data_IF_610902361270
#
_entry.id   IF_610902361270
#
_cell.length_a   1.000
_cell.length_b   1.000
_cell.length_c   1.000
_cell.angle_alpha   90.00
_cell.angle_beta   90.00
_cell.angle_gamma   90.00
#
_symmetry.space_group_name_H-M   'P 1'
#
loop_
_entity.id
_entity.type
_entity.pdbx_description
1 polymer ?
#
# COMPACT_ATOMS: atom_id res chain seq x y z
N UNK A 1 -15.72 10.89 -7.74
CA UNK A 1 -15.93 12.59 -7.93
C UNK A 1 -17.32 12.67 -7.73
N UNK A 2 -18.81 11.95 -8.31
CA UNK A 2 -20.14 12.52 -7.48
C UNK A 2 -20.29 12.32 -6.15
N UNK A 3 -19.73 11.03 -5.42
CA UNK A 3 -19.58 10.88 -4.29
C UNK A 3 -19.26 12.08 -3.47
N UNK A 4 -18.00 12.57 -3.31
CA UNK A 4 -17.17 14.28 -2.96
C UNK A 4 -18.39 15.10 -3.29
N UNK A 5 -18.86 15.33 -4.52
CA UNK A 5 -20.06 16.29 -4.99
C UNK A 5 -21.15 16.72 -4.00
N UNK A 6 -22.01 15.61 -3.66
CA UNK A 6 -22.51 15.04 -2.55
C UNK A 6 -22.57 15.46 -1.38
N UNK A 7 -21.39 15.33 -0.65
CA UNK A 7 -21.09 15.61 0.50
C UNK A 7 -21.19 17.28 0.54
N UNK A 8 -20.16 17.71 -0.50
CA UNK A 8 -20.12 19.16 -0.77
C UNK A 8 -21.82 19.95 -0.75
N UNK A 9 -22.39 19.47 -1.13
CA UNK A 9 -23.81 19.90 -1.46
C UNK A 9 -24.63 19.38 0.09
N UNK A 10 -24.03 18.48 0.34
CA UNK A 10 -25.28 18.42 1.97
C UNK A 10 -24.41 19.26 2.78
N UNK A 11 -22.81 20.03 2.72
CA UNK A 11 -22.48 21.06 3.55
C UNK A 11 -22.55 22.55 3.20
N UNK A 12 -23.44 22.32 2.11
CA UNK A 12 -23.74 23.75 1.56
C UNK A 12 -22.17 24.54 1.12
N UNK A 13 -20.89 23.45 0.27
CA UNK A 13 -19.87 24.07 -0.03
C UNK A 13 -19.90 24.13 -1.30
N UNK A 14 -19.34 25.05 -2.21
CA UNK A 14 -19.13 25.08 -3.83
C UNK A 14 -18.47 24.55 -4.38
N UNK A 15 -17.64 23.70 -4.04
CA UNK A 15 -16.38 22.60 -4.13
C UNK A 15 -17.33 21.50 -4.68
N UNK A 16 -18.67 21.63 -4.68
CA UNK A 16 -19.19 20.35 -5.33
C UNK A 16 -19.74 20.08 -6.89
N UNK A 17 -19.73 21.51 -7.36
CA UNK A 17 -19.59 22.65 -8.68
C UNK A 17 -18.36 21.44 -9.45
N UNK A 18 -16.51 21.72 -8.98
CA UNK A 18 -15.77 21.56 -9.30
C UNK A 18 -15.59 19.91 -9.20
N UNK A 19 -15.92 19.19 -8.68
CA UNK A 19 -16.43 17.55 -8.22
C UNK A 19 -17.28 17.32 -9.98
N UNK A 20 -18.60 17.50 -9.69
CA UNK A 20 -19.25 17.48 -10.90
C UNK A 20 -18.88 17.88 -12.21
N UNK A 21 -18.55 19.15 -12.57
CA UNK A 21 -17.81 19.68 -13.39
C UNK A 21 -16.47 18.69 -14.15
N UNK A 22 -15.52 18.76 -12.78
CA UNK A 22 -14.51 17.31 -13.94
C UNK A 22 -14.96 16.05 -13.89
N UNK A 23 -15.89 15.71 -13.36
CA UNK A 23 -16.61 14.14 -13.66
C UNK A 23 -16.90 14.32 -14.99
N UNK A 24 -17.88 14.88 -15.39
CA UNK A 24 -18.55 15.78 -16.64
C UNK A 24 -16.56 15.74 -17.80
N UNK A 25 -16.32 16.66 -17.16
CA UNK A 25 -15.29 16.46 -18.02
C UNK A 25 -14.82 14.87 -18.71
N UNK A 26 -14.04 14.49 -17.80
CA UNK A 26 -13.07 13.28 -17.80
C UNK A 26 -14.49 12.11 -18.58
N UNK A 27 -15.50 12.38 -17.65
CA UNK A 27 -16.27 11.31 -18.37
C UNK A 27 -16.68 11.38 -20.19
N UNK A 28 -16.73 12.87 -20.95
CA UNK A 28 -16.96 13.02 -22.20
C UNK A 28 -15.93 12.54 -22.80
N UNK A 29 -14.72 13.09 -22.23
CA UNK A 29 -13.30 12.33 -22.76
C UNK A 29 -13.30 11.29 -22.61
N UNK A 30 -13.55 10.02 -21.82
CA UNK A 30 -13.40 9.04 -22.16
C UNK A 30 -14.87 8.20 -22.61
N UNK A 31 -15.51 9.09 -23.24
CA UNK A 31 -16.66 8.57 -24.18
C UNK A 31 -16.31 8.75 -25.35
N UNK A 32 -15.24 9.63 -25.36
CA UNK A 32 -14.76 9.90 -27.18
C UNK A 32 -13.85 9.05 -27.27
N UNK A 33 -13.05 9.14 -26.50
CA UNK A 33 -12.18 7.88 -26.63
C UNK A 33 -12.53 6.40 -26.77
N UNK A 34 -13.31 5.80 -25.83
CA UNK A 34 -14.04 5.30 -25.95
C UNK A 34 -14.72 4.88 -27.41
N UNK A 35 -15.66 5.56 -28.02
CA UNK A 35 -15.97 5.65 -29.03
C UNK A 35 -14.95 5.72 -30.41
N UNK A 36 -13.91 6.60 -30.30
CA UNK A 36 -13.08 6.67 -31.28
C UNK A 36 -11.98 4.87 -31.34
N UNK A 37 -11.86 4.77 -30.29
CA UNK A 37 -11.67 2.78 -30.51
C UNK A 37 -12.31 2.05 -30.43
N UNK A 38 -13.49 2.03 -30.65
CA UNK A 38 -14.21 1.04 -31.10
C UNK A 38 -13.74 0.50 -32.33
N UNK A 39 -13.53 -0.93 -32.06
CA UNK A 39 -12.80 -1.89 -32.77
C UNK A 39 -12.35 -3.01 -31.99
N UNK A 40 -11.76 -4.16 -33.17
CA UNK A 40 -11.36 -4.96 -32.65
C UNK A 40 -10.15 -4.73 -31.81
N UNK A 41 -10.26 -5.93 -30.69
CA UNK A 41 -9.63 -5.83 -29.68
C UNK A 41 -8.09 -6.41 -29.98
N UNK A 42 -7.41 -5.90 -29.73
CA UNK A 42 -5.34 -7.06 -29.42
C UNK A 42 -5.34 -7.73 -29.24
N UNK A 43 -4.69 -8.92 -29.81
CA UNK A 43 -4.54 -9.82 -28.83
C UNK A 43 -4.03 -9.67 -27.24
N UNK A 44 -4.25 -9.97 -26.63
CA UNK A 44 -3.39 -10.00 -24.67
C UNK A 44 -2.23 -10.74 -25.15
N UNK A 45 -1.29 -9.71 -24.79
CA UNK A 45 0.12 -10.40 -25.18
C UNK A 45 1.02 -9.85 -23.18
N UNK A 46 1.87 -10.25 -23.03
CA UNK A 46 2.36 -9.68 -21.32
C UNK A 46 2.91 -8.59 -21.54
N UNK A 47 3.45 -8.29 -22.84
CA UNK A 47 3.75 -6.51 -23.12
C UNK A 47 2.51 -5.48 -23.06
N UNK A 48 1.56 -6.03 -23.52
CA UNK A 48 0.76 -5.10 -23.40
C UNK A 48 0.01 -5.21 -21.97
N UNK A 49 -0.08 -6.16 -21.18
CA UNK A 49 -0.18 -6.44 -19.75
C UNK A 49 0.75 -5.44 -18.71
N UNK A 50 1.58 -5.07 -19.04
CA UNK A 50 2.72 -4.31 -18.26
C UNK A 50 2.25 -2.99 -18.66
N UNK A 51 2.14 -2.62 -19.79
CA UNK A 51 1.68 -1.21 -20.56
C UNK A 51 0.24 -1.02 -19.82
N UNK A 52 -1.11 -1.97 -19.27
CA UNK A 52 -1.76 -1.48 -19.23
C UNK A 52 -1.91 -1.16 -17.95
N UNK A 53 -1.42 -1.85 -17.07
CA UNK A 53 -0.88 -1.83 -15.75
C UNK A 53 -0.60 -0.70 -15.32
N UNK A 54 0.83 -0.08 -15.76
CA UNK A 54 1.24 1.10 -15.54
C UNK A 54 0.62 2.29 -15.84
N UNK A 55 -0.13 2.08 -16.76
CA UNK A 55 -1.10 3.26 -17.81
C UNK A 55 -2.45 3.76 -16.75
N UNK A 56 -3.20 2.57 -16.25
CA UNK A 56 -4.10 2.97 -15.24
C UNK A 56 -3.40 3.91 -14.19
N UNK A 57 -2.50 3.17 -13.56
CA UNK A 57 -1.95 4.50 -12.28
C UNK A 57 -1.56 5.64 -12.66
N UNK A 58 -1.16 6.17 -13.77
CA UNK A 58 -0.21 7.13 -14.11
C UNK A 58 -1.54 8.21 -14.47
N UNK A 59 -2.44 7.28 -15.72
CA UNK A 59 -3.86 8.14 -15.95
C UNK A 59 -4.89 8.42 -14.71
N UNK A 60 -4.86 7.07 -13.72
CA UNK A 60 -6.14 7.26 -12.48
C UNK A 60 -5.24 8.67 -11.57
N UNK A 61 -3.98 8.66 -11.97
CA UNK A 61 -2.95 10.08 -10.86
C UNK A 61 -4.01 11.39 -11.28
N UNK A 62 -3.23 11.45 -12.81
CA UNK A 62 -3.39 12.91 -13.76
C UNK A 62 -4.88 12.91 -13.66
N UNK A 63 -6.37 12.42 -13.43
CA UNK A 63 -7.23 11.81 -13.22
C UNK A 63 -8.01 12.77 -11.71
N UNK A 64 -7.11 12.00 -10.86
CA UNK A 64 -7.39 12.28 -9.79
C UNK A 64 -6.89 13.20 -8.85
N UNK A 65 -5.97 14.17 -9.82
CA UNK A 65 -5.17 15.40 -9.26
C UNK A 65 -6.18 16.53 -9.70
N UNK A 66 -7.06 16.25 -10.90
CA UNK A 66 -8.21 17.47 -11.48
C UNK A 66 -8.68 18.47 -10.70
N UNK A 67 -9.48 17.32 -9.70
CA UNK A 67 -10.62 17.91 -8.63
C UNK A 67 -9.77 19.10 -7.75
N UNK A 68 -8.31 17.81 -7.28
CA UNK A 68 -7.64 18.64 -6.35
C UNK A 68 -7.31 20.06 -6.65
N UNK A 69 -6.85 20.71 -7.99
CA UNK A 69 -6.34 21.65 -8.42
C UNK A 69 -7.28 22.20 -8.88
N UNK A 70 -8.10 22.29 -9.06
CA UNK A 70 -8.94 23.00 -9.25
C UNK A 70 -10.16 23.45 -7.96
N UNK A 71 -10.27 22.94 -7.21
CA UNK A 71 -10.91 23.31 -5.80
C UNK A 71 -10.53 24.41 -4.87
N UNK A 72 -11.15 25.03 -4.12
CA UNK A 72 -10.70 25.64 -2.79
C UNK A 72 -9.10 25.19 -2.60
N UNK A 73 -8.70 23.99 -2.90
CA UNK A 73 -7.13 24.22 -2.01
C UNK A 73 -6.85 24.53 -2.33
N UNK A 74 -5.42 25.78 -2.17
CA UNK A 74 -4.45 26.27 -2.80
C UNK A 74 -3.09 24.85 -2.64
N UNK A 75 -2.99 24.21 -4.02
CA UNK A 75 -1.62 23.41 -4.31
C UNK A 75 -0.92 23.76 -5.75
N UNK A 76 -0.32 23.41 -6.06
CA UNK A 76 0.37 23.57 -7.00
C UNK A 76 -0.53 22.04 -7.66
N UNK A 77 -0.09 22.45 -9.13
CA UNK A 77 -0.09 20.88 -9.90
C UNK A 77 0.62 20.14 -9.59
N UNK A 78 1.85 20.12 -9.49
CA UNK A 78 2.86 18.97 -8.68
C UNK A 78 2.15 18.24 -7.32
N UNK A 79 1.81 18.95 -6.52
CA UNK A 79 1.26 19.59 -4.86
C UNK A 79 -0.10 18.11 -5.18
N UNK A 80 -1.18 18.68 -6.01
CA UNK A 80 -2.11 18.02 -6.64
C UNK A 80 -1.89 16.36 -6.97
N UNK A 81 -1.09 16.50 -8.11
CA UNK A 81 -0.64 14.76 -8.59
C UNK A 81 -0.07 14.68 -7.44
N UNK A 82 0.78 15.05 -6.60
CA UNK A 82 1.42 14.32 -5.49
C UNK A 82 0.34 13.19 -4.88
N UNK A 83 -0.72 14.52 -4.24
CA UNK A 83 -1.55 13.45 -3.60
C UNK A 83 -2.41 13.01 -4.14
N UNK A 84 -2.80 12.58 -5.43
CA UNK A 84 -3.22 11.85 -6.16
C UNK A 84 -2.73 10.55 -6.29
N UNK A 85 -1.48 10.84 -6.22
CA UNK A 85 -0.51 9.37 -6.94
C UNK A 85 -0.85 8.99 -5.51
N UNK A 86 -0.03 9.45 -4.46
CA UNK A 86 0.03 9.16 -2.98
C UNK A 86 -1.57 8.14 -2.28
N UNK A 87 -2.41 9.14 -3.30
CA UNK A 87 -3.82 8.10 -2.95
C UNK A 87 -3.54 6.90 -3.31
N UNK A 88 -3.73 6.88 -4.91
CA UNK A 88 -3.74 5.52 -5.55
C UNK A 88 -2.82 4.70 -5.04
N UNK A 89 -1.70 5.04 -4.73
CA UNK A 89 -0.68 4.07 -4.50
C UNK A 89 -0.87 3.54 -3.06
N UNK A 90 -1.78 4.28 -2.29
CA UNK A 90 -1.80 3.77 -0.64
C UNK A 90 -0.62 4.11 0.44
N UNK A 91 -0.35 5.03 -0.30
CA UNK A 91 1.47 5.62 0.46
C UNK A 91 0.91 6.52 1.37
N UNK A 92 -0.01 7.62 1.21
CA UNK A 92 -0.36 8.61 2.67
C UNK A 92 0.22 9.49 2.91
N UNK A 93 1.45 9.47 2.04
CA UNK A 93 1.95 10.95 2.03
C UNK A 93 1.33 12.37 1.46
N UNK A 94 0.71 13.29 2.35
CA UNK A 94 0.55 14.36 1.86
C UNK A 94 1.04 15.57 2.00
N UNK A 95 0.37 16.33 1.11
CA UNK A 95 1.02 17.87 0.85
C UNK A 95 -0.10 18.79 1.29
N UNK A 96 -1.35 18.36 1.77
CA UNK A 96 -2.20 18.75 2.43
C UNK A 96 -2.01 19.50 3.69
N UNK A 97 -2.46 20.66 4.14
CA UNK A 97 -2.11 20.92 5.71
C UNK A 97 -3.89 21.71 6.24
N UNK A 98 -3.84 21.65 7.44
CA UNK A 98 -5.13 22.31 7.73
C UNK A 98 -6.31 21.13 7.75
N UNK A 99 -6.22 19.93 7.76
CA UNK A 99 -7.00 18.80 6.81
C UNK A 99 -8.43 19.17 7.72
N UNK A 100 -8.39 19.40 9.34
CA UNK A 100 -9.61 19.39 10.13
C UNK A 100 -10.28 20.82 9.37
N UNK A 101 -10.03 22.26 9.05
CA UNK A 101 -11.13 22.97 8.45
C UNK A 101 -11.09 22.91 6.77
N UNK A 102 -10.49 21.59 6.15
CA UNK A 102 -10.63 21.41 4.79
C UNK A 102 -12.41 21.07 4.12
N UNK A 103 -12.89 21.22 3.23
CA UNK A 103 -14.36 20.95 2.64
C UNK A 103 -13.99 18.99 2.79
N UNK A 104 -15.25 18.40 3.76
CA UNK A 104 -15.75 17.29 3.29
C UNK A 104 -15.63 16.95 2.31
N UNK A 105 -15.98 17.05 0.77
CA UNK A 105 -15.55 16.66 -0.13
C UNK A 105 -14.51 16.16 -0.61
N UNK A 106 -13.19 17.09 -0.33
CA UNK A 106 -11.81 17.12 -0.87
C UNK A 106 -11.36 15.94 0.56
N UNK A 107 -12.20 15.85 1.56
CA UNK A 107 -11.31 14.78 2.23
C UNK A 107 -11.91 13.60 1.86
N UNK A 108 -13.30 13.39 1.69
CA UNK A 108 -13.97 12.37 0.83
C UNK A 108 -13.01 11.79 -0.15
N UNK A 109 -12.77 12.19 -1.08
CA UNK A 109 -11.73 12.34 -2.46
C UNK A 109 -10.99 11.73 -2.08
N UNK A 110 -10.06 12.27 -1.05
CA UNK A 110 -8.92 11.29 -0.81
C UNK A 110 -8.35 9.79 0.02
N UNK A 111 -9.42 10.15 0.37
CA UNK A 111 -9.98 8.67 1.12
C UNK A 111 -10.37 7.62 0.30
N UNK A 112 -11.13 8.24 -1.08
CA UNK A 112 -11.68 7.47 -2.06
C UNK A 112 -10.61 6.87 -2.83
N UNK A 113 -9.70 8.22 -3.09
CA UNK A 113 -8.78 7.75 -4.19
C UNK A 113 -7.94 6.18 -3.27
N UNK A 114 -7.32 6.46 -2.02
CA UNK A 114 -6.84 5.15 -1.36
C UNK A 114 -7.75 4.16 -1.50
N UNK A 115 -8.72 3.97 -1.27
CA UNK A 115 -10.15 2.65 -1.39
C UNK A 115 -10.02 2.21 -2.77
N UNK A 116 -10.17 2.94 -3.69
CA UNK A 116 -9.71 2.80 -5.14
C UNK A 116 -8.34 1.85 -5.57
N UNK A 117 -7.31 2.79 -4.89
CA UNK A 117 -6.52 2.20 -4.39
C UNK A 117 -5.48 0.91 -4.04
N UNK A 118 -6.56 0.38 -3.08
CA UNK A 118 -6.97 -1.24 -2.84
C UNK A 118 -7.35 -2.02 -3.12
N UNK A 119 -8.36 -1.62 -4.11
CA UNK A 119 -9.21 -2.17 -5.02
C UNK A 119 -8.28 -2.85 -5.96
N UNK A 120 -7.54 -1.41 -6.92
CA UNK A 120 -6.75 -1.88 -8.32
C UNK A 120 -5.56 -2.89 -7.55
N UNK A 121 -5.05 -2.80 -6.44
CA UNK A 121 -4.09 -4.02 -6.33
C UNK A 121 -4.51 -5.32 -6.37
N UNK A 122 -6.38 -5.39 -5.84
CA UNK A 122 -6.66 -6.62 -5.72
C UNK A 122 -6.95 -7.07 -7.32
N UNK A 123 -7.56 -6.20 -8.06
CA UNK A 123 -8.12 -6.24 -9.48
C UNK A 123 -6.62 -6.71 -10.25
N UNK A 124 -5.32 -5.88 -10.01
CA UNK A 124 -4.36 -5.97 -10.87
C UNK A 124 -3.39 -7.53 -10.81
N UNK A 125 -3.88 -7.77 -9.34
CA UNK A 125 -3.26 -9.53 -9.21
C UNK A 125 -3.94 -10.07 -10.03
N UNK A 126 -5.63 -10.37 -10.07
CA UNK A 126 -6.53 -10.74 -11.00
C UNK A 126 -5.86 -10.94 -12.42
N UNK A 127 -5.82 -9.50 -13.07
CA UNK A 127 -5.84 -9.85 -14.31
C UNK A 127 -4.18 -9.83 -15.32
N UNK A 128 -3.22 -9.40 -13.77
CA UNK A 128 -1.76 -9.75 -14.55
C UNK A 128 -0.89 -11.51 -13.93
N UNK A 129 -1.95 -11.94 -13.13
CA UNK A 129 -1.52 -13.54 -12.66
C UNK A 129 -2.04 -14.58 -13.80
N UNK A 130 -2.39 -14.56 -14.54
CA UNK A 130 -2.74 -15.39 -15.81
C UNK A 130 -1.52 -15.38 -17.02
N UNK A 131 -0.77 -14.24 -16.46
CA UNK A 131 0.07 -13.59 -17.45
C UNK A 131 1.57 -14.41 -16.79
N UNK A 132 2.06 -14.20 -15.88
CA UNK A 132 2.69 -14.33 -14.69
C UNK A 132 2.80 -16.13 -14.33
N UNK A 133 2.97 -16.84 -15.87
CA UNK A 133 2.62 -18.35 -15.38
C UNK A 133 4.48 -18.53 -14.67
N UNK A 134 4.66 -18.04 -14.00
CA UNK A 134 6.25 -18.53 -13.20
C UNK A 134 6.71 -17.48 -11.76
N UNK A 135 5.84 -17.92 -11.05
CA UNK A 135 6.37 -17.87 -9.63
C UNK A 135 5.05 -17.40 -8.46
N UNK A 136 5.83 -18.87 -7.71
CA UNK A 136 4.96 -18.73 -6.00
C UNK A 136 3.52 -18.92 -6.04
N UNK A 137 2.74 -18.44 -6.76
CA UNK A 137 1.40 -18.35 -7.16
C UNK A 137 0.96 -19.71 -7.88
N UNK A 138 1.22 -20.22 -8.75
CA UNK A 138 1.50 -21.02 -9.37
C UNK A 138 1.26 -22.73 -8.49
N UNK A 139 1.39 -22.51 -7.45
CA UNK A 139 1.00 -23.56 -6.71
C UNK A 139 -1.04 -23.50 -6.32
N UNK A 140 -1.33 -22.18 -6.45
CA UNK A 140 -3.04 -22.65 -7.00
C UNK A 140 -3.32 -23.22 -7.90
N UNK A 141 -2.72 -23.49 -8.58
CA UNK A 141 -3.21 -24.34 -9.87
C UNK A 141 -2.83 -26.14 -9.60
N UNK A 142 -1.50 -26.57 -8.63
CA UNK A 142 -1.24 -27.99 -8.48
C UNK A 142 -2.37 -28.33 -7.33
N UNK A 143 -3.43 -28.08 -6.95
CA UNK A 143 -4.03 -28.49 -6.21
C UNK A 143 -5.68 -29.10 -7.24
N UNK A 144 -5.48 -29.17 -8.78
CA UNK A 144 -6.43 -28.83 -9.20
C UNK A 144 -6.09 -30.01 -10.36
N UNK A 145 -6.04 -31.09 -10.33
CA UNK A 145 -6.36 -32.32 -11.47
C UNK A 145 -6.97 -32.21 -12.26
N UNK A 146 -7.46 -30.96 -13.17
CA UNK A 146 -8.28 -30.65 -14.39
C UNK A 146 -7.86 -30.00 -15.50
N UNK A 147 -7.32 -30.04 -16.30
CA UNK A 147 -6.50 -29.76 -17.73
C UNK A 147 -8.20 -30.05 -18.61
N UNK A 148 -9.35 -28.17 -17.76
CA UNK A 148 -10.05 -27.61 -19.40
C UNK A 148 -10.19 -26.52 -19.19
N UNK A 149 -10.68 -26.24 -20.65
CA UNK A 149 -10.81 -24.65 -20.70
C UNK A 149 -11.85 -23.60 -20.16
N UNK A 150 -12.05 -23.99 -18.57
CA UNK A 150 -12.29 -23.42 -17.40
C UNK A 150 -11.85 -22.20 -16.75
N UNK A 151 -10.89 -21.49 -17.32
CA UNK A 151 -10.04 -20.67 -16.19
C UNK A 151 -10.77 -19.55 -16.03
N UNK A 152 -11.04 -18.68 -17.39
CA UNK A 152 -11.64 -17.41 -17.42
C UNK A 152 -13.09 -17.61 -16.70
N UNK A 153 -13.94 -18.31 -16.69
CA UNK A 153 -15.21 -18.32 -15.67
C UNK A 153 -14.79 -18.29 -13.61
N UNK A 154 -13.91 -19.02 -13.66
CA UNK A 154 -13.26 -19.03 -12.45
C UNK A 154 -12.31 -18.15 -11.79
N UNK A 155 -11.75 -16.61 -12.30
CA UNK A 155 -10.86 -15.51 -12.67
C UNK A 155 -12.30 -14.77 -11.98
N UNK A 156 -12.80 -14.39 -12.70
CA UNK A 156 -14.57 -13.31 -12.49
C UNK A 156 -15.21 -13.90 -10.83
N UNK A 157 -15.00 -15.06 -10.82
CA UNK A 157 -15.52 -15.34 -9.32
C UNK A 157 -14.91 -15.30 -8.24
N UNK A 158 -13.44 -15.63 -8.38
CA UNK A 158 -12.60 -15.19 -7.46
C UNK A 158 -12.51 -13.76 -7.42
N UNK A 159 -12.67 -12.53 -8.57
CA UNK A 159 -12.54 -11.43 -8.12
C UNK A 159 -13.75 -10.84 -7.51
N UNK A 160 -14.91 -11.17 -7.75
CA UNK A 160 -16.06 -10.42 -7.20
C UNK A 160 -15.87 -11.41 -5.68
N UNK A 161 -15.27 -12.49 -4.94
CA UNK A 161 -14.68 -12.61 -3.99
C UNK A 161 -14.14 -11.85 -3.13
N UNK A 162 -12.95 -11.15 -3.64
CA UNK A 162 -12.03 -10.36 -2.88
C UNK A 162 -12.39 -9.08 -2.72
N UNK A 163 -13.38 -8.78 -3.61
CA UNK A 163 -14.23 -7.61 -3.49
C UNK A 163 -14.53 -7.24 -2.86
N UNK A 164 -15.57 -8.53 -2.76
CA UNK A 164 -16.76 -8.65 -1.62
C UNK A 164 -16.25 -9.04 -0.14
N UNK A 165 -15.02 -9.24 0.02
CA UNK A 165 -14.08 -9.24 1.35
C UNK A 165 -13.70 -8.09 1.64
N UNK A 166 -13.14 -7.11 0.77
CA UNK A 166 -13.04 -5.82 0.79
C UNK A 166 -13.55 -4.58 1.41
N UNK A 167 -15.07 -4.84 0.55
CA UNK A 167 -16.00 -4.00 1.26
C UNK A 167 -16.52 -4.39 2.71
N UNK A 168 -17.02 -6.03 2.74
CA UNK A 168 -16.89 -6.30 3.58
C UNK A 168 -16.46 -6.11 5.32
N UNK A 169 -14.96 -6.03 4.85
CA UNK A 169 -14.19 -5.88 5.94
C UNK A 169 -14.10 -4.08 6.14
N UNK A 170 -14.23 -3.32 5.40
CA UNK A 170 -14.30 -1.97 5.10
C UNK A 170 -15.40 -1.27 5.99
N UNK A 171 -16.42 -2.23 5.95
CA UNK A 171 -18.03 -1.94 6.35
C UNK A 171 -17.89 -2.41 7.88
N UNK A 172 -17.52 -3.74 8.19
CA UNK A 172 -17.31 -3.90 9.47
C UNK A 172 -16.00 -2.98 10.52
N UNK A 173 -15.38 -2.39 9.33
CA UNK A 173 -14.56 -1.35 10.08
C UNK A 173 -14.60 -0.09 11.00
N UNK A 174 -15.28 0.61 9.49
CA UNK A 174 -16.79 1.58 9.73
C UNK A 174 -17.35 1.78 11.17
N UNK A 175 -18.51 0.54 11.29
CA UNK A 175 -19.22 -0.06 12.22
C UNK A 175 -18.52 0.22 13.44
N UNK A 176 -17.55 -0.66 13.60
CA UNK A 176 -16.86 -0.29 14.79
C UNK A 176 -16.21 1.04 15.32
N UNK A 177 -15.19 1.83 14.40
CA UNK A 177 -15.34 3.34 14.54
C UNK A 177 -16.47 3.93 14.72
N UNK A 178 -17.41 3.54 14.37
CA UNK A 178 -18.60 4.49 15.04
C UNK A 178 -19.50 4.31 16.14
N UNK A 179 -19.17 3.30 16.10
CA UNK A 179 -19.38 2.25 17.78
C UNK A 179 -18.53 2.67 18.79
N UNK A 180 -17.06 3.27 18.88
CA UNK A 180 -16.41 3.73 19.58
C UNK A 180 -16.56 5.05 19.60
N UNK A 181 -17.14 5.83 19.15
CA UNK A 181 -17.55 7.32 19.20
C UNK A 181 -16.63 8.49 17.93
N UNK A 182 -16.28 7.68 17.03
CA UNK A 182 -16.15 8.82 16.02
C UNK A 182 -17.38 9.21 15.02
N UNK A 183 -17.46 10.59 14.61
CA UNK A 183 -18.18 10.74 14.03
C UNK A 183 -18.71 9.90 12.55
N UNK A 184 -19.56 9.75 11.85
CA UNK A 184 -20.00 8.53 11.21
C UNK A 184 -18.74 8.92 9.59
N UNK A 185 -18.55 10.44 9.13
CA UNK A 185 -18.01 11.05 8.48
C UNK A 185 -16.76 10.45 8.55
N UNK A 186 -15.99 10.69 9.60
CA UNK A 186 -14.44 10.37 9.97
C UNK A 186 -14.37 8.58 10.00
N UNK A 187 -15.32 7.95 10.51
CA UNK A 187 -15.43 6.37 10.56
C UNK A 187 -15.20 5.83 9.30
N UNK A 188 -16.06 6.43 8.44
CA UNK A 188 -16.13 6.07 6.79
C UNK A 188 -14.79 5.74 6.43
N UNK A 189 -14.52 7.99 6.12
CA UNK A 189 -13.48 7.36 5.81
C UNK A 189 -11.84 7.07 6.34
N UNK A 190 -11.80 6.91 7.61
CA UNK A 190 -10.97 6.29 8.22
C UNK A 190 -11.42 5.07 7.73
N UNK A 191 -12.08 3.79 7.88
CA UNK A 191 -11.88 2.82 7.57
C UNK A 191 -11.97 2.22 6.10
N UNK A 192 -11.86 3.32 5.01
CA UNK A 192 -11.59 3.25 3.69
C UNK A 192 -10.13 3.47 3.63
N UNK A 193 -9.73 4.50 4.48
CA UNK A 193 -7.96 4.37 4.38
C UNK A 193 -7.58 3.27 5.26
N UNK A 194 -7.83 2.52 6.58
CA UNK A 194 -7.33 1.74 7.19
C UNK A 194 -7.28 0.44 6.35
N UNK A 195 -8.57 0.24 5.74
CA UNK A 195 -8.49 -1.11 5.04
C UNK A 195 -7.72 -1.53 3.63
N UNK A 196 -7.69 -0.13 3.49
CA UNK A 196 -6.46 0.11 1.89
C UNK A 196 -4.93 -0.14 2.28
N UNK A 197 -4.72 -0.26 3.43
CA UNK A 197 -3.28 0.60 4.14
C UNK A 197 -2.39 1.87 3.54
N UNK A 198 -3.38 2.35 3.60
CA UNK A 198 -3.11 4.16 3.06
C UNK A 198 -2.40 4.79 4.08
N UNK A 199 -3.63 4.86 4.84
CA UNK A 199 -3.12 5.98 6.16
C UNK A 199 -3.53 7.20 5.57
N UNK A 200 -4.50 7.61 4.65
CA UNK A 200 -5.05 9.22 4.78
C UNK A 200 -6.11 9.37 5.63
N UNK A 201 -5.93 10.87 6.44
CA UNK A 201 -6.96 11.30 7.46
C UNK A 201 -7.45 12.06 7.34
N UNK A 202 -8.82 12.13 8.04
CA UNK A 202 -9.30 13.89 8.18
C UNK A 202 -8.75 14.77 8.59
N UNK A 203 -7.99 14.84 9.68
CA UNK A 203 -7.64 15.09 11.00
C UNK A 203 -5.77 15.57 10.38
N UNK A 204 -5.14 16.59 10.72
CA UNK A 204 -3.52 16.89 10.80
C UNK A 204 -2.90 15.44 11.42
N UNK A 205 -3.50 15.91 12.92
CA UNK A 205 -3.25 14.61 13.92
C UNK A 205 -3.20 13.16 13.58
N UNK A 206 -3.82 12.81 12.35
CA UNK A 206 -4.06 11.74 12.03
C UNK A 206 -4.74 10.53 12.86
N UNK A 207 -4.51 9.45 13.92
CA UNK A 207 -5.15 9.13 14.70
C UNK A 207 -5.00 9.79 15.93
N UNK A 208 -4.10 10.36 16.32
CA UNK A 208 -3.69 11.18 17.58
C UNK A 208 -4.95 12.25 17.97
N UNK A 209 -5.71 12.79 16.86
CA UNK A 209 -6.58 13.13 17.17
C UNK A 209 -7.88 12.57 18.27
N UNK A 210 -8.17 11.28 18.25
CA UNK A 210 -9.23 10.67 19.11
C UNK A 210 -8.87 10.49 20.64
N UNK A 211 -7.88 10.47 20.96
CA UNK A 211 -7.11 10.93 21.51
C UNK A 211 -7.63 9.17 22.61
N UNK A 212 -8.45 8.14 21.97
CA UNK A 212 -8.84 6.60 22.87
C UNK A 212 -7.97 5.86 22.37
N UNK A 213 -7.55 5.24 23.23
CA UNK A 213 -6.68 4.12 22.79
C UNK A 213 -7.50 2.67 22.48
N UNK A 214 -9.41 2.95 22.47
CA UNK A 214 -9.85 1.51 21.88
C UNK A 214 -10.06 1.90 20.40
N UNK A 215 -9.83 2.77 19.91
CA UNK A 215 -10.05 3.08 18.44
C UNK A 215 -8.19 2.56 18.28
N UNK A 216 -7.53 3.03 18.62
CA UNK A 216 -6.03 2.36 18.25
C UNK A 216 -6.41 1.28 18.20
N UNK A 217 -6.87 0.57 19.25
CA UNK A 217 -6.61 -1.36 19.13
C UNK A 217 -7.43 -1.73 17.72
N UNK A 218 -9.11 -1.32 17.62
CA UNK A 218 -9.58 -1.29 16.56
C UNK A 218 -8.89 -1.35 15.61
N UNK A 219 -8.21 0.14 14.90
CA UNK A 219 -7.49 0.30 14.13
C UNK A 219 -5.95 -0.89 13.58
N UNK A 220 -5.47 -1.06 14.82
CA UNK A 220 -4.58 -2.35 14.86
C UNK A 220 -4.89 -3.16 14.41
N UNK A 221 -5.91 -3.67 14.92
CA UNK A 221 -6.41 -5.01 14.56
C UNK A 221 -7.49 -4.90 12.91
N UNK A 222 -7.67 -3.68 12.72
CA UNK A 222 -8.33 -4.28 10.91
C UNK A 222 -6.77 -3.81 10.18
N UNK A 223 -6.10 -2.88 10.35
CA UNK A 223 -4.43 -2.68 9.59
C UNK A 223 -4.05 -4.25 9.71
N UNK A 224 -4.00 -5.34 10.57
CA UNK A 224 -3.46 -6.34 10.22
C UNK A 224 -4.34 -7.43 9.29
N UNK A 225 -5.55 -7.37 9.66
CA UNK A 225 -6.19 -7.79 8.39
C UNK A 225 -6.46 -6.82 7.28
N UNK A 226 -6.52 -5.51 6.87
CA UNK A 226 -5.63 -5.59 5.21
C UNK A 226 -4.42 -6.07 5.13
N UNK A 227 -3.52 -6.24 5.75
CA UNK A 227 -2.26 -6.73 5.48
C UNK A 227 -1.98 -8.21 5.55
N UNK A 228 -3.21 -9.17 5.93
CA UNK A 228 -3.08 -10.68 5.44
C UNK A 228 -3.38 -10.51 3.93
N UNK A 229 -3.20 -12.01 3.17
CA UNK A 229 -4.00 -12.28 2.01
C UNK A 229 -4.97 -12.07 1.83
N UNK A 230 -6.24 -11.30 0.99
CA UNK A 230 -7.44 -11.54 0.97
C UNK A 230 -7.79 -12.81 0.43
N UNK A 231 -7.20 -13.95 -0.10
CA UNK A 231 -7.55 -14.99 -0.42
C UNK A 231 -7.86 -15.89 0.64
N UNK A 232 -7.36 -15.59 2.02
CA UNK A 232 -7.38 -16.22 3.35
C UNK A 232 -9.09 -15.79 3.42
N UNK A 233 -9.84 -15.34 3.26
CA UNK A 233 -11.25 -14.33 3.85
C UNK A 233 -12.03 -15.16 2.90
N UNK A 234 -11.90 -14.91 1.47
CA UNK A 234 -12.46 -16.04 0.66
C UNK A 234 -12.72 -17.52 1.16
N UNK A 235 -11.37 -17.87 1.40
CA UNK A 235 -11.17 -19.77 1.67
C UNK A 235 -12.09 -20.02 2.67
N UNK A 236 -12.78 -18.71 4.02
CA UNK A 236 -13.05 -18.70 5.01
C UNK A 236 -14.32 -18.80 5.23
N UNK A 237 -14.98 -19.03 3.99
CA UNK A 237 -16.38 -18.79 3.56
C UNK A 237 -16.35 -19.89 2.65
N UNK A 238 -15.20 -21.03 2.60
CA UNK A 238 -15.98 -22.16 1.82
C UNK A 238 -16.44 -23.43 2.56
N UNK A 239 -17.36 -24.28 2.44
CA UNK A 239 -17.50 -25.32 3.80
C UNK A 239 -16.78 -26.21 3.59
N UNK A 240 -14.98 -26.26 3.56
CA UNK A 240 -13.99 -26.92 3.18
C UNK A 240 -12.91 -26.25 4.62
N UNK A 241 -13.35 -26.68 5.85
CA UNK A 241 -12.23 -26.64 6.69
C UNK A 241 -11.24 -25.82 6.61
N UNK A 242 -10.67 -24.61 7.44
CA UNK A 242 -10.28 -24.09 8.32
C UNK A 242 -8.39 -24.66 8.21
N UNK A 243 -8.12 -24.53 7.17
CA UNK A 243 -6.47 -25.24 6.36
C UNK A 243 -6.13 -23.45 6.74
N UNK A 244 -6.58 -22.38 7.08
CA UNK A 244 -6.37 -21.06 7.55
C UNK A 244 -4.86 -20.75 7.78
N UNK A 245 -4.07 -21.71 8.45
CA UNK A 245 -2.97 -21.58 8.70
C UNK A 245 -1.56 -22.52 8.23
N UNK A 246 -1.92 -22.93 7.29
CA UNK A 246 -0.93 -23.36 6.14
C UNK A 246 0.12 -22.29 5.17
N UNK A 247 -0.10 -21.07 5.29
CA UNK A 247 1.07 -20.53 5.03
C UNK A 247 2.01 -19.86 5.93
N UNK A 248 3.36 -19.90 5.58
CA UNK A 248 3.76 -19.65 6.51
C UNK A 248 4.79 -18.32 6.63
N UNK A 249 4.09 -17.56 5.43
CA UNK A 249 4.49 -15.85 5.49
C UNK A 249 3.44 -15.41 6.58
N UNK A 250 2.36 -15.71 7.19
CA UNK A 250 1.61 -15.21 7.90
C UNK A 250 2.07 -15.03 9.55
N UNK A 251 2.88 -16.56 9.43
CA UNK A 251 3.42 -16.45 10.87
C UNK A 251 4.83 -15.52 10.97
N UNK A 252 5.33 -15.46 9.79
CA UNK A 252 6.45 -14.79 10.11
C UNK A 252 6.31 -13.06 10.34
N UNK A 253 4.84 -12.81 9.23
CA UNK A 253 4.82 -11.69 9.75
C UNK A 253 3.98 -11.05 11.03
N UNK A 254 3.49 -11.97 11.71
CA UNK A 254 2.62 -12.09 13.35
C UNK A 254 4.05 -11.78 14.18
N UNK A 255 5.43 -12.59 13.81
CA UNK A 255 6.17 -13.05 14.76
C UNK A 255 7.07 -11.48 14.43
N UNK A 256 7.15 -10.67 13.30
CA UNK A 256 7.87 -9.63 12.82
C UNK A 256 6.64 -8.39 13.90
N UNK A 257 5.90 -8.42 13.99
CA UNK A 257 5.03 -7.66 14.81
C UNK A 257 4.78 -7.69 15.92
N UNK A 258 4.72 -8.85 16.64
CA UNK A 258 5.39 -8.78 18.09
C UNK A 258 6.37 -9.04 18.47
N UNK A 259 7.33 -9.09 17.70
CA UNK A 259 8.97 -9.32 18.55
C UNK A 259 9.42 -7.36 18.17
N UNK A 260 8.91 -6.99 17.08
CA UNK A 260 9.60 -5.26 17.37
C UNK A 260 8.73 -4.39 18.32
N UNK A 261 6.98 -5.04 18.03
CA UNK A 261 6.50 -4.44 18.73
C UNK A 261 6.97 -4.63 20.56
N UNK A 262 7.04 -5.29 20.83
CA UNK A 262 7.82 -5.71 22.49
C UNK A 262 9.06 -4.87 22.63
N UNK A 263 10.18 -4.79 21.46
CA UNK A 263 11.42 -4.29 21.56
C UNK A 263 10.91 -2.71 21.76
N UNK A 264 10.02 -2.24 21.15
CA UNK A 264 9.63 -0.59 21.41
C UNK A 264 9.03 -0.53 22.46
N UNK A 265 7.99 -1.12 23.14
CA UNK A 265 6.85 -1.00 24.14
C UNK A 265 8.21 -0.90 25.76
N UNK A 266 9.05 -1.98 25.28
CA UNK A 266 10.77 -2.01 26.07
C UNK A 266 11.05 -0.52 26.45
N UNK A 267 11.79 -0.46 25.65
CA UNK A 267 12.58 1.00 25.03
C UNK A 267 11.81 2.12 25.40
N UNK A 268 10.21 2.55 25.57
CA UNK A 268 9.28 3.39 25.84
C UNK A 268 9.15 3.43 27.13
N UNK A 269 9.14 2.19 27.91
CA UNK A 269 9.27 2.14 29.23
C UNK A 269 10.80 2.26 30.15
N UNK A 270 11.74 2.05 29.62
CA UNK A 270 12.79 2.55 29.76
C UNK A 270 13.44 4.04 29.99
N UNK A 271 12.99 4.34 28.40
CA UNK A 271 13.55 5.69 28.16
C UNK A 271 12.43 7.05 28.96
N UNK A 272 11.20 6.87 28.47
CA UNK A 272 10.07 7.70 28.49
C UNK A 272 9.13 7.70 30.03
N UNK A 273 9.37 6.65 30.67
CA UNK A 273 8.84 6.13 32.21
C UNK A 273 6.98 6.36 32.18
N UNK A 274 6.88 5.80 30.58
CA UNK A 274 5.55 5.76 30.24
C UNK A 274 4.70 4.60 30.73
N UNK A 275 3.41 4.34 31.19
CA UNK A 275 2.42 3.32 31.70
C UNK A 275 2.81 2.28 30.96
N UNK A 276 2.80 0.90 31.45
CA UNK A 276 2.79 -0.37 30.83
C UNK A 276 1.69 -0.29 29.99
N UNK A 277 0.57 -0.17 30.03
CA UNK A 277 -1.00 -0.03 29.04
C UNK A 277 -0.37 1.14 27.96
N UNK A 278 0.06 2.11 27.82
CA UNK A 278 -0.19 2.96 27.29
C UNK A 278 1.32 3.16 26.25
N UNK A 279 1.97 2.74 26.75
CA UNK A 279 3.53 1.96 26.10
C UNK A 279 3.36 0.73 25.31
N UNK A 280 2.48 -0.34 25.73
CA UNK A 280 1.67 -1.49 24.76
C UNK A 280 1.60 -0.85 23.46
N UNK A 281 0.20 -0.25 24.11
CA UNK A 281 -0.99 0.06 23.07
C UNK A 281 -0.19 0.91 21.50
N UNK A 282 0.16 2.37 22.31
CA UNK A 282 0.49 3.13 21.19
C UNK A 282 1.93 2.79 20.40
N UNK A 283 2.61 1.56 21.20
CA UNK A 283 4.02 1.00 20.19
C UNK A 283 3.56 0.28 19.07
N UNK A 284 2.10 -0.74 19.59
CA UNK A 284 1.48 -1.64 18.61
C UNK A 284 0.90 -1.14 17.84
N UNK A 285 0.13 0.37 18.06
CA UNK A 285 -0.46 0.79 17.09
C UNK A 285 0.44 1.50 16.48
N UNK A 286 1.53 2.19 16.22
CA UNK A 286 2.11 2.91 15.13
C UNK A 286 3.27 1.92 14.47
N UNK A 287 3.59 1.11 15.61
CA UNK A 287 4.50 -0.33 14.77
C UNK A 287 3.56 -1.22 13.69
N UNK A 288 2.78 -1.15 13.86
CA UNK A 288 1.97 -1.98 13.21
C UNK A 288 1.01 -1.61 11.71
N UNK A 289 1.21 -0.10 11.88
CA UNK A 289 0.67 0.60 10.67
C UNK A 289 1.99 1.21 9.96
N UNK A 290 3.11 1.13 10.46
CA UNK A 290 4.31 1.21 9.57
C UNK A 290 4.57 0.10 8.98
N UNK A 291 4.85 -1.31 9.57
CA UNK A 291 4.75 -2.50 9.51
C UNK A 291 3.88 -2.82 7.81
N UNK A 292 2.60 -2.63 8.18
CA UNK A 292 1.51 -2.93 7.40
C UNK A 292 1.35 -1.58 6.04
N UNK A 293 2.36 -0.57 6.54
CA UNK A 293 2.14 0.14 5.31
C UNK A 293 1.11 0.91 4.79
N UNK A 294 0.22 1.35 6.46
CA UNK A 294 -0.49 1.88 6.56
C UNK A 294 -0.21 3.70 6.72
N UNK A 295 0.37 3.40 7.55
CA UNK A 295 1.10 5.18 8.17
C UNK A 295 0.84 6.24 8.60
N UNK A 296 -0.46 5.41 9.58
CA UNK A 296 -0.93 6.48 10.83
C UNK A 296 -0.10 6.66 11.65
N UNK A 297 -0.42 7.84 12.46
CA UNK A 297 0.31 8.18 13.47
C UNK A 297 -0.49 8.22 14.87
N UNK A 298 -0.10 7.67 15.96
CA UNK A 298 -1.46 8.53 17.00
C UNK A 298 0.28 9.80 18.12
N UNK A 299 1.02 9.50 17.75
CA UNK A 299 2.36 9.97 18.20
C UNK A 299 3.56 10.38 17.67
N UNK A 300 3.78 11.19 18.08
CA UNK A 300 5.57 11.35 17.21
C UNK A 300 6.59 10.62 17.77
N UNK A 301 6.92 9.44 17.03
CA UNK A 301 7.59 8.63 17.58
C UNK A 301 9.07 8.70 17.56
N UNK A 302 9.40 9.68 16.38
CA UNK A 302 10.69 10.11 16.78
C UNK A 302 11.24 10.80 17.62
N UNK A 303 10.54 11.47 18.48
CA UNK A 303 10.81 11.59 20.54
C UNK A 303 10.96 10.87 20.95
N UNK A 304 10.84 9.20 20.64
CA UNK A 304 10.70 8.09 21.83
C UNK A 304 11.97 7.78 22.27
N UNK A 305 12.87 7.09 21.53
CA UNK A 305 14.17 7.52 21.72
C UNK A 305 15.15 7.14 20.31
N UNK A 306 16.23 7.15 20.28
CA UNK A 306 17.12 6.95 19.08
C UNK A 306 17.26 5.22 18.82
N UNK A 307 16.77 4.55 19.60
CA UNK A 307 16.51 2.78 19.13
C UNK A 307 15.42 2.70 19.06
N UNK A 308 14.11 3.39 19.23
CA UNK A 308 12.78 3.37 18.31
C UNK A 308 13.16 3.78 16.84
N UNK A 309 13.57 5.16 17.16
CA UNK A 309 13.95 5.45 15.71
C UNK A 309 14.41 4.40 14.47
N UNK A 310 15.38 4.14 14.87
CA UNK A 310 16.15 3.00 14.33
C UNK A 310 15.43 1.48 14.14
N UNK A 311 14.09 1.00 15.10
CA UNK A 311 12.98 0.24 15.19
C UNK A 311 12.62 0.62 13.52
N UNK A 312 12.21 1.66 13.59
CA UNK A 312 11.02 2.49 12.96
C UNK A 312 11.67 2.42 11.60
N UNK A 313 12.90 2.76 11.36
CA UNK A 313 14.06 3.06 9.98
C UNK A 313 13.79 1.39 9.55
N UNK A 314 14.01 0.44 9.90
CA UNK A 314 14.13 -0.87 9.78
C UNK A 314 12.49 -1.11 9.32
N UNK A 315 11.47 -1.16 10.30
CA UNK A 315 10.12 -1.92 10.18
C UNK A 315 9.60 -1.07 8.68
N UNK A 316 9.97 0.23 7.88
CA UNK A 316 9.42 0.80 7.24
C UNK A 316 9.75 -0.27 5.61
N UNK A 317 11.22 -0.81 6.04
CA UNK A 317 11.22 -1.74 4.90
C UNK A 317 10.31 -2.94 4.82
N UNK A 318 9.82 -3.21 5.97
CA UNK A 318 9.09 -4.50 5.80
C UNK A 318 7.44 -4.04 5.08
N UNK A 319 6.86 -5.11 5.03
CA UNK A 319 5.55 -5.04 3.96
C UNK A 319 4.67 -6.29 4.84
N UNK A 320 3.24 -6.44 4.48
CA UNK A 320 2.90 -7.36 4.98
C UNK A 320 2.81 -8.30 4.26
N UNK A 321 1.36 -9.21 4.07
CA UNK A 321 1.56 -10.19 3.14
C UNK A 321 1.49 -10.31 1.80
N UNK A 322 2.04 -11.08 0.85
CA UNK A 322 2.10 -11.53 -0.29
C UNK A 322 0.30 -11.21 -0.67
N UNK A 323 -0.26 -10.74 -1.83
CA UNK A 323 -2.00 -11.08 -1.57
C UNK A 323 -3.06 -9.60 -0.88
N UNK A 324 -2.14 -8.74 -0.31
CA UNK A 324 -2.53 -7.72 0.59
C UNK A 324 -2.51 -6.83 0.09
N UNK A 325 -3.26 -5.37 0.16
CA UNK A 325 -2.85 -4.28 -0.15
C UNK A 325 -1.70 -3.46 0.67
N UNK A 326 -1.12 -4.19 1.46
CA UNK A 326 0.29 -3.66 1.79
C UNK A 326 1.50 -3.14 0.59
N UNK A 327 2.58 -2.43 0.86
CA UNK A 327 3.68 -2.51 0.11
C UNK A 327 4.83 -2.91 0.79
N UNK A 328 6.07 -2.50 0.94
CA UNK A 328 7.05 -2.55 1.06
C UNK A 328 7.68 -4.35 0.44
N UNK A 329 8.41 -4.80 1.57
CA UNK A 329 9.26 -6.09 1.04
C UNK A 329 8.44 -6.92 2.36
N UNK A 330 7.54 -7.51 0.86
CA UNK A 330 6.45 -8.78 1.28
C UNK A 330 7.17 -9.76 2.06
N UNK A 331 6.19 -10.21 3.38
CA UNK A 331 6.37 -11.13 4.42
C UNK A 331 7.06 -12.56 3.07
N UNK A 332 6.12 -12.93 2.13
CA UNK A 332 6.71 -13.91 1.85
C UNK A 332 8.53 -13.87 0.95
N UNK A 333 8.68 -12.92 0.37
CA UNK A 333 9.77 -12.48 0.40
C UNK A 333 10.72 -12.45 1.25
N UNK A 334 10.75 -12.37 2.45
CA UNK A 334 12.08 -12.41 3.62
C UNK A 334 11.82 -13.69 4.02
N UNK A 335 10.76 -14.34 4.02
CA UNK A 335 10.94 -16.25 4.36
C UNK A 335 11.47 -16.77 3.14
N UNK A 336 11.62 -16.44 1.71
CA UNK A 336 12.50 -16.99 0.61
C UNK A 336 13.79 -17.04 0.88
N UNK A 337 14.34 -15.96 1.33
CA UNK A 337 15.68 -15.37 1.79
C UNK A 337 16.21 -15.82 2.69
N UNK A 338 15.58 -15.79 3.85
CA UNK A 338 15.88 -16.85 4.89
C UNK A 338 15.71 -18.21 4.65
N UNK A 339 15.22 -18.38 3.66
CA UNK A 339 15.67 -20.06 3.11
C UNK A 339 16.76 -20.38 2.75
N UNK A 340 16.84 -19.10 1.38
CA UNK A 340 17.87 -19.10 0.76
C UNK A 340 19.16 -18.96 1.33
N UNK A 341 19.34 -18.39 2.63
CA UNK A 341 20.55 -17.96 3.19
C UNK A 341 21.41 -19.53 3.80
N UNK A 342 19.70 -19.69 4.39
CA UNK A 342 19.84 -21.05 5.17
C UNK A 342 20.92 -22.56 4.68
N UNK A 343 20.17 -22.45 3.58
CA UNK A 343 20.65 -23.44 2.69
C UNK A 343 21.91 -23.53 1.68
N UNK A 344 22.34 -22.01 1.54
CA UNK A 344 23.63 -21.30 1.65
C UNK A 344 24.87 -21.61 2.06
N UNK A 345 24.67 -21.61 3.69
CA UNK A 345 25.44 -22.09 4.53
C UNK A 345 25.22 -23.79 4.96
N UNK A 346 24.19 -24.25 4.58
CA UNK A 346 24.19 -25.52 4.48
C UNK A 346 25.47 -26.25 3.47
N UNK A 347 25.05 -25.83 1.82
CA UNK A 347 26.19 -26.17 1.29
C UNK A 347 27.30 -25.71 1.30
N UNK A 348 27.74 -24.75 2.45
CA UNK A 348 28.88 -24.59 2.51
C UNK A 348 29.68 -25.46 3.15
N UNK A 349 28.65 -25.95 4.27
CA UNK A 349 29.27 -27.31 4.95
C UNK A 349 28.93 -28.75 4.38
N UNK A 350 28.12 -28.93 3.50
CA UNK A 350 27.97 -29.75 2.93
C UNK A 350 27.99 -29.38 1.06
N UNK A 351 28.56 -29.70 0.60
CA UNK A 351 28.80 -29.15 -0.72
C UNK A 351 28.09 -30.27 -2.00
N UNK A 352 28.24 -31.75 -1.63
CA UNK A 352 27.15 -32.29 -2.71
C UNK A 352 25.69 -32.78 -2.09
N UNK A 353 25.26 -32.40 -0.62
CA UNK A 353 24.04 -32.13 -0.69
C UNK A 353 22.85 -31.40 -1.36
N UNK A 354 22.28 -32.30 -1.99
CA UNK A 354 20.61 -31.73 -3.27
C UNK A 354 19.95 -31.17 -2.03
N UNK A 355 19.82 -29.74 -1.53
CA UNK A 355 18.48 -29.06 -0.73
C UNK A 355 18.05 -28.70 -1.76
N UNK A 356 16.54 -29.52 -1.39
CA UNK A 356 15.49 -28.81 -2.10
C UNK A 356 14.87 -27.72 -0.93
N UNK A 357 14.58 -26.26 -1.71
CA UNK A 357 13.98 -25.25 -0.83
C UNK A 357 12.19 -25.87 -0.65
N UNK A 358 11.59 -25.48 0.51
CA UNK A 358 10.48 -25.70 0.70
C UNK A 358 9.62 -24.46 1.30
N UNK A 359 8.62 -23.95 0.78
CA UNK A 359 7.41 -23.10 1.13
C UNK A 359 6.59 -23.73 1.45
N UNK A 360 6.51 -23.87 2.74
CA UNK A 360 5.34 -24.18 3.33
C UNK A 360 5.92 -25.76 3.56
N UNK A 361 4.58 -26.46 1.99
CA UNK A 361 4.88 -27.90 1.72
C UNK A 361 4.96 -28.27 0.95
N UNK A 362 5.66 -27.39 -0.42
CA UNK A 362 5.61 -26.81 -1.31
C UNK A 362 7.03 -26.73 -1.75
N UNK A 363 7.81 -27.35 -2.78
CA UNK A 363 9.57 -27.16 -3.39
C UNK A 363 9.04 -25.19 -3.95
N UNK A 364 10.25 -24.42 -3.45
CA UNK A 364 10.11 -23.02 -4.27
C UNK A 364 11.34 -23.69 -5.31
N UNK A 365 10.73 -22.94 -6.85
CA UNK A 365 11.08 -23.40 -8.36
C UNK A 365 12.43 -22.13 -8.18
N UNK A 366 13.46 -22.28 -8.93
CA UNK A 366 14.37 -21.65 -8.80
C UNK A 366 14.56 -20.27 -9.75
N UNK A 367 13.62 -20.30 -10.12
CA UNK A 367 12.87 -18.87 -11.03
C UNK A 367 12.19 -18.12 -10.32
N UNK A 368 11.32 -18.91 -8.73
CA UNK A 368 10.92 -17.95 -8.15
C UNK A 368 12.05 -17.36 -6.59
N UNK A 369 13.39 -18.27 -6.39
CA UNK A 369 14.33 -17.16 -5.46
C UNK A 369 14.84 -16.00 -6.54
N UNK A 370 15.24 -16.27 -7.76
CA UNK A 370 15.83 -15.29 -8.67
C UNK A 370 15.24 -14.09 -8.86
N UNK A 371 13.60 -13.97 -9.10
CA UNK A 371 13.11 -13.03 -8.88
C UNK A 371 12.89 -12.16 -7.67
N UNK A 372 13.35 -13.05 -6.39
CA UNK A 372 12.75 -12.27 -4.69
C UNK A 372 14.43 -11.56 -5.07
N UNK A 373 15.76 -12.37 -5.27
CA UNK A 373 17.05 -11.88 -5.18
C UNK A 373 16.77 -10.60 -6.27
N UNK A 374 16.20 -10.38 -7.66
CA UNK A 374 16.74 -9.33 -8.34
C UNK A 374 15.38 -7.93 -7.61
N UNK A 375 14.21 -8.88 -7.17
CA UNK A 375 13.49 -7.18 -6.57
C UNK A 375 14.05 -6.97 -5.63
N UNK A 376 15.06 -7.32 -4.44
CA UNK A 376 15.99 -6.50 -3.53
C UNK A 376 16.95 -5.60 -4.32
N UNK A 377 17.69 -6.43 -5.39
CA UNK A 377 18.55 -5.67 -5.85
C UNK A 377 18.03 -4.58 -6.50
N UNK A 378 17.19 -4.06 -6.97
CA UNK A 378 15.91 -2.98 -7.33
C UNK A 378 15.70 -2.15 -6.71
N UNK A 379 15.30 -2.63 -5.55
CA UNK A 379 14.68 -1.89 -4.52
C UNK A 379 15.74 -0.94 -3.64
N UNK A 380 17.12 -1.54 -3.80
CA UNK A 380 18.02 -1.14 -2.70
C UNK A 380 18.46 -0.05 -3.61
N UNK A 381 18.70 -0.46 -5.00
CA UNK A 381 19.11 0.25 -6.06
C UNK A 381 18.33 1.59 -6.43
N UNK A 382 17.54 1.58 -6.69
CA UNK A 382 16.12 2.67 -6.37
C UNK A 382 15.93 3.60 -5.23
N UNK A 383 16.47 3.23 -4.28
CA UNK A 383 16.55 4.00 -2.74
C UNK A 383 17.52 4.57 -3.38
N UNK A 384 18.55 4.29 -3.05
CA UNK A 384 19.85 4.64 -3.12
C UNK A 384 19.65 6.30 -4.61
N UNK A 385 19.42 5.41 -5.74
CA UNK A 385 19.16 6.56 -6.62
C UNK A 385 18.62 7.57 -6.67
N UNK A 386 17.02 7.29 -5.37
CA UNK A 386 15.74 8.59 -5.42
C UNK A 386 16.28 9.14 -4.65
N UNK A 387 17.12 8.65 -3.43
CA UNK A 387 18.20 9.39 -2.40
C UNK A 387 18.79 10.46 -3.01
N UNK A 388 19.51 10.25 -4.11
CA UNK A 388 20.81 11.27 -4.82
C UNK A 388 20.07 12.32 -5.59
N UNK A 389 18.77 11.04 -6.09
CA UNK A 389 18.10 12.64 -7.07
C UNK A 389 17.33 13.31 -6.00
N UNK A 390 16.89 13.20 -4.89
CA UNK A 390 16.20 13.87 -3.78
C UNK A 390 16.95 15.04 -3.59
N UNK A 391 18.08 14.22 -3.27
CA UNK A 391 19.07 15.46 -2.59
C UNK A 391 20.49 16.74 -3.29
N UNK A 392 19.76 16.36 -5.34
CA UNK A 392 19.88 17.43 -5.84
C UNK A 392 18.84 18.35 -6.11
N UNK A 393 18.23 18.36 -5.21
CA UNK A 393 17.16 19.42 -5.15
C UNK A 393 17.32 20.06 -3.76
N UNK A 394 18.07 20.03 -3.15
CA UNK A 394 18.44 20.65 -2.26
C UNK A 394 17.92 19.95 -0.91
N UNK A 395 17.81 18.73 -0.61
CA UNK A 395 16.95 18.32 0.42
C UNK A 395 18.34 17.42 1.21
N UNK A 396 18.20 17.42 2.53
CA UNK A 396 19.13 16.54 2.83
C UNK A 396 18.95 15.63 3.22
N UNK A 397 19.60 14.92 3.75
CA UNK A 397 20.16 13.12 3.43
C UNK A 397 19.06 12.66 4.31
N UNK A 398 18.88 12.76 5.59
CA UNK A 398 17.80 12.27 6.14
C UNK A 398 16.24 12.42 5.62
N UNK A 399 16.35 13.70 5.00
CA UNK A 399 14.94 13.90 4.31
C UNK A 399 15.36 12.91 3.07
N UNK A 400 15.88 12.88 2.54
CA UNK A 400 16.17 12.40 0.80
C UNK A 400 16.07 10.90 1.35
N UNK A 401 16.61 10.08 2.18
CA UNK A 401 16.32 9.34 2.26
C UNK A 401 15.34 8.23 2.81
N UNK A 402 14.52 9.28 3.76
CA UNK A 402 13.27 8.38 4.26
C UNK A 402 11.90 8.81 3.65
N UNK A 403 12.10 10.08 2.98
CA UNK A 403 11.05 10.39 1.75
C UNK A 403 11.48 9.51 0.44
N UNK A 404 12.30 8.81 0.15
CA UNK A 404 12.38 7.87 -1.12
C UNK A 404 12.40 6.61 -0.43
N UNK A 405 12.52 6.29 1.20
CA UNK A 405 12.27 5.25 1.29
C UNK A 405 10.98 4.49 1.73
N UNK A 406 10.05 6.09 2.18
CA UNK A 406 8.70 5.78 2.45
C UNK A 406 7.93 5.83 1.21
N UNK A 407 8.28 6.71 0.35
CA UNK A 407 7.73 6.56 -1.18
C UNK A 407 8.07 5.46 -1.81
N UNK A 408 8.94 4.35 -1.90
CA UNK A 408 8.73 2.82 -2.47
C UNK A 408 8.31 2.18 -1.45
N UNK A 409 8.49 1.93 -0.41
CA UNK A 409 8.07 1.07 0.55
C UNK A 409 6.29 1.50 0.74
N UNK A 410 5.99 2.63 -0.17
CA UNK A 410 4.44 2.70 0.62
C UNK A 410 3.81 2.84 1.80
N UNK A 411 4.82 3.60 2.72
CA UNK A 411 4.36 3.64 3.95
C UNK A 411 3.51 4.79 4.51
N UNK A 412 3.97 6.78 3.77
CA UNK A 412 3.31 7.21 3.76
C UNK A 412 4.24 8.72 4.72
N UNK A 413 4.19 8.61 5.89
CA UNK A 413 5.43 9.20 6.90
C UNK A 413 6.63 8.93 6.45
N UNK A 414 7.50 10.01 6.55
CA UNK A 414 8.75 9.61 6.46
C UNK A 414 9.91 9.94 7.33
N UNK A 415 10.91 9.79 8.18
CA UNK A 415 11.38 10.96 9.49
C UNK A 415 12.44 12.08 9.26
N UNK A 416 12.27 12.16 10.50
CA UNK A 416 13.15 14.07 10.19
C UNK A 416 12.03 15.03 10.76
N UNK A 417 12.35 16.10 10.66
CA UNK A 417 11.58 17.40 11.56
C UNK A 417 10.43 17.98 10.22
N UNK A 418 10.90 17.73 8.82
CA UNK A 418 10.13 18.07 7.59
C UNK A 418 8.90 17.36 7.46
N UNK A 419 9.33 16.05 7.31
CA UNK A 419 8.54 14.83 6.69
C UNK A 419 8.27 13.74 7.28
N UNK A 420 8.50 13.80 8.78
CA UNK A 420 8.11 12.82 9.88
C UNK A 420 6.92 12.88 10.27
N UNK A 421 6.26 12.07 11.51
CA UNK A 421 4.83 11.61 11.70
C UNK A 421 4.17 12.92 12.21
N UNK A 422 5.14 13.78 12.78
CA UNK A 422 4.04 15.39 12.70
C UNK A 422 4.23 16.32 11.47
N UNK A 423 5.09 16.05 10.48
CA UNK A 423 5.28 16.80 9.18
C UNK A 423 4.01 16.26 7.91
N UNK A 424 4.76 16.65 6.98
CA UNK A 424 4.40 16.77 5.83
C UNK A 424 5.04 17.02 4.48
N UNK A 425 4.86 16.94 3.12
CA UNK A 425 5.62 17.29 2.13
C UNK A 425 5.31 18.45 1.29
N UNK A 426 4.86 19.22 1.81
CA UNK A 426 4.13 20.43 1.47
C UNK A 426 5.51 21.31 1.11
N UNK A 427 6.54 21.25 1.86
CA UNK A 427 7.76 22.21 1.92
C UNK A 427 9.13 21.52 1.37
N UNK A 428 8.45 20.54 0.42
CA UNK A 428 9.50 19.64 -0.39
C UNK A 428 8.81 20.70 -1.78
N UNK A 429 10.18 21.05 -2.80
CA UNK A 429 10.10 21.82 -4.26
C UNK A 429 9.09 20.69 -5.19
N UNK A 430 8.82 20.94 -5.65
CA UNK A 430 7.72 20.40 -7.30
C UNK A 430 8.76 19.53 -7.90
N UNK A 431 9.93 19.82 -7.95
CA UNK A 431 10.75 18.26 -8.80
C UNK A 431 11.01 17.27 -7.66
N UNK A 432 11.08 17.81 -6.45
CA UNK A 432 10.85 16.75 -5.74
C UNK A 432 9.73 15.80 -5.22
N UNK A 433 8.67 16.51 -5.69
CA UNK A 433 7.51 15.38 -5.27
C UNK A 433 6.89 14.84 -6.62
N UNK A 434 7.54 15.19 -7.58
CA UNK A 434 7.11 14.67 -9.23
C UNK A 434 8.28 13.31 -8.99
N UNK A 435 9.52 13.63 -8.18
CA UNK A 435 10.24 11.90 -7.98
C UNK A 435 9.96 11.12 -6.78
N UNK A 436 9.29 11.63 -6.09
CA UNK A 436 8.42 11.11 -5.19
C UNK A 436 7.27 10.29 -5.39
N UNK A 437 6.45 10.65 -6.38
CA UNK A 437 5.24 10.29 -7.13
C UNK A 437 5.54 9.42 -8.00
N UNK A 438 6.80 9.27 -8.74
CA UNK A 438 7.31 8.36 -9.58
C UNK A 438 7.89 7.14 -8.63
N UNK A 439 8.48 6.95 -7.53
CA UNK A 439 8.96 6.78 -6.86
C UNK A 439 7.80 5.38 -5.62
N UNK A 440 6.59 6.35 -5.54
CA UNK A 440 5.30 5.60 -5.42
C UNK A 440 4.49 4.79 -6.07
N UNK A 441 4.90 4.90 -7.32
CA UNK A 441 4.50 4.08 -8.31
C UNK A 441 5.50 3.03 -8.84
N UNK A 442 6.45 2.82 -8.69
CA UNK A 442 7.94 1.96 -9.22
C UNK A 442 7.45 1.05 -7.39
N UNK A 443 7.21 1.32 -6.45
CA UNK A 443 7.12 0.46 -5.20
C UNK A 443 5.32 -0.17 -5.29
N UNK A 444 4.70 0.60 -5.78
CA UNK A 444 3.01 -0.01 -5.71
C UNK A 444 3.20 -1.07 -6.84
N UNK A 445 3.71 -1.22 -8.24
CA UNK A 445 4.13 -1.96 -9.26
C UNK A 445 5.14 -3.09 -9.23
N UNK A 446 5.78 -3.20 -7.86
CA UNK A 446 6.21 -4.29 -7.65
C UNK A 446 7.96 -4.21 -8.50
N UNK A 447 7.93 -2.94 -9.03
CA UNK A 447 9.54 -1.99 -9.66
C UNK A 447 9.67 -3.06 -10.92
N UNK A 448 9.23 -4.32 -10.94
CA UNK A 448 10.24 -4.96 -12.26
C UNK A 448 8.79 -4.58 -13.71
N UNK A 449 7.48 -4.29 -12.97
CA UNK A 449 6.57 -4.21 -14.20
C UNK A 449 6.43 -3.02 -14.63
N UNK A 450 7.58 -1.72 -14.04
CA UNK A 450 7.58 -0.47 -14.63
C UNK A 450 8.71 -1.07 -15.34
N UNK A 451 9.70 -0.86 -14.72
CA UNK A 451 10.74 -1.04 -15.39
C UNK A 451 11.42 -1.85 -16.45
N UNK A 452 10.39 -2.87 -17.03
CA UNK A 452 10.51 -3.41 -18.02
C UNK A 452 10.04 -3.14 -18.82
N UNK A 453 9.50 -1.73 -19.11
CA UNK A 453 8.49 -0.87 -20.17
C UNK A 453 9.71 0.00 -20.63
N UNK A 454 11.10 -0.02 -19.86
CA UNK A 454 12.29 1.20 -20.43
C UNK A 454 13.19 -0.26 -21.33
N UNK A 455 12.91 -1.08 -20.86
CA UNK A 455 13.89 -2.34 -21.44
C UNK A 455 13.82 -2.35 -22.68
N UNK A 456 14.50 -2.02 -23.92
CA UNK A 456 14.31 -1.71 -25.34
C UNK A 456 13.87 -3.00 -26.17
N UNK A 457 14.03 -4.22 -26.10
CA UNK A 457 14.08 -5.54 -26.22
C UNK A 457 12.57 -6.00 -26.11
N UNK A 458 12.14 -5.38 -25.49
CA UNK A 458 10.32 -5.33 -24.75
C UNK A 458 9.84 -4.99 -25.91
N UNK A 459 10.53 -4.16 -26.66
CA UNK A 459 9.55 -3.59 -28.14
C UNK A 459 9.92 -4.41 -29.33
N UNK A 460 10.83 -4.97 -29.53
CA UNK A 460 11.50 -5.20 -30.53
C UNK A 460 11.27 -6.73 -30.40
N UNK A 461 10.48 -7.30 -31.93
CA UNK A 461 10.36 -8.69 -32.07
C UNK A 461 11.79 -9.47 -32.50
#
# INVERSE_FOLDING_TARGET
MLIPALVDISDHNQDWKVFVGSGALIGVLCALVSAATRGDRPRFTQRLGFLIVTSVWIVGAIIGAVPLYVSSVSVTYAGAFFESMSGLTTTGSTVLSGLDAMPRGVLMWRSLLQWLGGIGIIGMALLVLPALRTGGMALFHMESSDKSDKVLPRVGQLSGGLVAAYVVLTLLCSIAYTGLGMSFFDAINHAMTTLSTGGYSTHDASMGYFEDDRILIVATIFMVLGALPFVLYIRAFLPRRFQLWSDPQIGVFFAICVTLTLAIAITRRVYNASSIEEAFVSSAFNLVSIITTTGYASDDYTLWSNAALGIFIFATFLGGCAGSTSGGIKANRLYILYKLVGANFRRLVRPHAVIQFKYGQNPIPPEGVQTVTIFFFLFFGTLLLGTVALSLFGLDFETAFSGTLTALANVGPGFGQTIGPAGNFSSLPDGALWILSATMLLGRLELVTVLILFYPPTWTD
#
